data_IF_988189546681
#
_entry.id   IF_988189546681
#
_cell.length_a   1.000
_cell.length_b   1.000
_cell.length_c   1.000
_cell.angle_alpha   90.00
_cell.angle_beta   90.00
_cell.angle_gamma   90.00
#
_symmetry.space_group_name_H-M   'P 1'
#
loop_
_entity.id
_entity.type
_entity.pdbx_description
1 polymer ?
#
# COMPACT_ATOMS: atom_id res chain seq x y z
N UNK A 1 10.11 -8.61 6.06
CA UNK A 1 10.47 -7.57 6.69
C UNK A 1 9.45 -7.81 8.74
N UNK A 2 10.47 -6.90 9.06
CA UNK A 2 9.33 -7.05 10.24
C UNK A 2 7.97 -6.12 10.48
N UNK A 3 6.99 -6.27 11.73
CA UNK A 3 5.94 -5.32 11.92
C UNK A 3 6.65 -3.85 12.15
N UNK A 4 7.81 -3.55 13.63
CA UNK A 4 8.65 -2.54 13.49
C UNK A 4 9.06 -1.97 12.72
N UNK A 5 9.91 -2.34 11.45
CA UNK A 5 10.80 -1.54 10.29
C UNK A 5 9.63 -1.17 9.13
N UNK A 6 8.20 -2.45 9.14
CA UNK A 6 7.55 -1.63 8.50
C UNK A 6 6.31 -0.44 8.96
N UNK A 7 6.23 -0.11 10.39
CA UNK A 7 5.48 0.80 10.73
C UNK A 7 6.73 2.13 10.48
N UNK A 8 8.08 2.05 10.81
CA UNK A 8 9.15 3.09 10.42
C UNK A 8 9.09 3.48 8.49
N UNK A 9 8.56 2.42 8.06
CA UNK A 9 8.72 2.76 6.51
C UNK A 9 7.50 3.38 6.47
N UNK A 10 6.37 2.36 7.21
CA UNK A 10 5.29 3.46 6.38
C UNK A 10 4.98 4.66 6.73
N UNK A 11 5.45 5.08 8.41
CA UNK A 11 5.78 6.50 8.66
C UNK A 11 6.69 7.51 7.62
N UNK A 12 7.82 7.13 7.10
CA UNK A 12 8.54 7.60 5.83
C UNK A 12 7.72 7.96 5.17
N UNK A 13 6.78 6.69 4.25
CA UNK A 13 5.70 6.86 2.82
C UNK A 13 4.77 7.86 3.10
N UNK A 14 4.41 7.96 4.45
CA UNK A 14 3.22 8.66 4.72
C UNK A 14 3.63 10.51 5.06
N UNK A 15 4.82 10.43 5.38
CA UNK A 15 5.59 11.98 5.50
C UNK A 15 5.90 12.78 4.63
N UNK A 16 6.28 12.25 3.27
CA UNK A 16 6.87 12.92 2.29
C UNK A 16 5.51 13.71 1.40
N UNK A 17 6.06 14.99 2.14
CA UNK A 17 5.22 15.66 0.89
C UNK A 17 6.26 16.89 -0.29
N UNK A 18 6.03 17.53 -1.63
CA UNK A 18 4.91 16.50 -2.14
C UNK A 18 4.51 15.34 -2.79
N UNK A 19 3.54 14.51 -2.77
CA UNK A 19 3.65 13.32 -3.37
C UNK A 19 3.49 13.07 -5.04
N UNK A 20 3.98 12.34 -6.23
CA UNK A 20 4.55 11.04 -5.44
C UNK A 20 6.07 10.38 -5.94
N UNK A 21 6.83 10.10 -4.83
CA UNK A 21 8.42 9.36 -4.27
C UNK A 21 7.56 7.99 -5.71
N UNK A 22 8.02 7.74 -6.16
CA UNK A 22 8.91 6.31 -6.96
C UNK A 22 8.79 5.51 -6.09
N UNK A 23 7.11 4.73 -5.63
CA UNK A 23 6.87 3.58 -4.76
C UNK A 23 8.16 1.79 -5.41
N UNK A 24 8.52 1.53 -5.04
CA UNK A 24 9.18 0.11 -5.61
C UNK A 24 7.77 -1.08 -5.15
N UNK A 25 7.51 -2.04 -6.07
CA UNK A 25 6.37 -3.01 -5.85
C UNK A 25 7.02 -3.62 -4.70
N UNK A 26 7.86 -4.61 -4.78
CA UNK A 26 8.53 -5.29 -3.89
C UNK A 26 8.42 -4.70 -2.63
N UNK A 27 9.15 -3.37 -2.38
CA UNK A 27 8.85 -2.49 -1.13
C UNK A 27 7.76 -2.56 -0.33
N UNK A 28 7.12 -2.17 -1.47
CA UNK A 28 5.41 -1.88 -0.95
C UNK A 28 4.48 -3.75 -0.44
N UNK A 29 5.03 -4.70 -0.92
CA UNK A 29 4.38 -5.94 -0.65
C UNK A 29 4.87 -6.23 0.42
N UNK A 30 6.34 -5.56 0.64
CA UNK A 30 6.81 -6.28 2.17
C UNK A 30 6.74 -5.49 3.15
N UNK A 31 5.71 -4.27 3.29
CA UNK A 31 5.47 -3.40 3.98
C UNK A 31 4.24 -3.96 4.03
N UNK A 32 3.09 -4.13 3.00
CA UNK A 32 1.78 -4.63 3.73
C UNK A 32 1.81 -6.00 4.06
N UNK A 33 2.57 -6.68 3.77
CA UNK A 33 2.44 -8.07 4.59
C UNK A 33 2.64 -8.11 6.41
N UNK A 34 3.94 -6.81 6.37
CA UNK A 34 4.39 -6.62 7.46
C UNK A 34 3.54 -6.09 8.38
N UNK A 35 2.68 -5.44 7.51
CA UNK A 35 1.45 -4.89 8.90
C UNK A 35 0.04 -5.48 8.76
N UNK A 36 0.25 -6.93 8.49
CA UNK A 36 -0.91 -8.08 8.70
C UNK A 36 -1.94 -7.85 7.02
N UNK A 37 -1.89 -6.67 6.31
CA UNK A 37 -2.48 -7.11 5.16
C UNK A 37 -2.46 -8.88 4.23
N UNK A 38 -3.98 -8.95 3.91
CA UNK A 38 -4.18 -10.57 3.27
C UNK A 38 -3.73 -10.49 2.09
N UNK A 39 -3.04 -11.11 1.04
CA UNK A 39 -2.65 -11.05 -0.49
C UNK A 39 -3.77 -11.96 -0.99
N UNK A 40 -5.03 -10.85 -1.58
CA UNK A 40 -5.76 -11.29 -2.20
C UNK A 40 -5.72 -11.90 -3.48
N UNK A 41 -4.02 -12.07 -4.18
CA UNK A 41 -3.85 -12.07 -5.75
C UNK A 41 -3.94 -11.07 -6.44
N UNK A 42 -3.70 -11.13 -7.56
CA UNK A 42 -3.45 -10.34 -8.79
C UNK A 42 -4.68 -10.69 -9.79
N UNK A 43 -4.78 -9.31 -10.66
CA UNK A 43 -5.19 -9.89 -11.86
C UNK A 43 -5.06 -10.51 -12.97
N UNK A 44 -5.63 -11.15 -14.14
CA UNK A 44 -4.87 -11.84 -15.33
C UNK A 44 -3.62 -11.43 -15.87
N UNK A 45 -3.08 -10.15 -16.20
CA UNK A 45 -2.45 -9.51 -16.31
C UNK A 45 -1.15 -9.71 -15.49
N UNK A 46 -1.39 -10.00 -14.28
CA UNK A 46 -0.14 -9.36 -13.09
C UNK A 46 -0.15 -8.10 -12.71
N UNK A 47 -0.54 -7.11 -13.35
CA UNK A 47 -0.54 -5.15 -13.27
C UNK A 47 -1.29 -4.67 -12.14
N UNK A 48 -2.05 -5.51 -11.15
CA UNK A 48 -2.58 -5.21 -10.25
C UNK A 48 -3.06 -5.97 -9.35
N UNK A 49 -2.34 -6.03 -8.09
CA UNK A 49 -2.11 -6.71 -7.09
C UNK A 49 -3.34 -6.20 -5.87
N UNK A 50 -4.04 -7.39 -5.16
CA UNK A 50 -5.01 -7.29 -4.10
C UNK A 50 -4.65 -7.39 -2.86
N UNK A 51 -4.69 -6.22 -1.81
CA UNK A 51 -4.51 -6.51 -0.11
C UNK A 51 -5.71 -6.56 0.40
N UNK A 52 -6.19 -6.80 1.26
CA UNK A 52 -7.17 -6.96 2.11
C UNK A 52 -6.91 -6.65 3.99
N UNK A 53 -7.53 -5.49 4.65
CA UNK A 53 -7.27 -5.71 6.01
C UNK A 53 -8.41 -4.92 6.76
N UNK A 54 -9.02 -5.28 7.50
CA UNK A 54 -10.41 -4.93 8.30
C UNK A 54 -10.05 -4.03 8.72
N UNK A 55 -9.50 -2.99 9.05
CA UNK A 55 -9.35 -1.47 9.10
C UNK A 55 -9.62 -0.59 7.72
N UNK A 56 -9.52 -1.64 7.02
CA UNK A 56 -10.21 -0.74 5.65
C UNK A 56 -11.35 -0.54 5.53
N UNK A 57 -12.20 -1.40 5.86
CA UNK A 57 -13.84 -1.75 5.57
C UNK A 57 -14.71 -0.47 5.71
N UNK A 58 -14.01 0.25 6.97
CA UNK A 58 -15.28 1.75 7.06
C UNK A 58 -15.24 2.78 6.08
N UNK A 59 -13.58 2.92 5.24
CA UNK A 59 -13.45 3.99 4.31
C UNK A 59 -13.73 4.42 3.22
N UNK A 60 -15.13 3.93 2.93
CA UNK A 60 -15.64 3.92 2.03
C UNK A 60 -15.18 3.74 0.16
N UNK A 61 -15.26 4.03 -0.49
CA UNK A 61 -14.74 3.92 -1.86
C UNK A 61 -14.06 3.58 -2.32
N UNK A 62 -12.94 4.22 -1.48
CA UNK A 62 -11.64 3.53 -2.27
C UNK A 62 -11.22 2.09 -1.82
N UNK A 63 -12.10 1.78 -0.68
CA UNK A 63 -11.71 0.10 -0.15
C UNK A 63 -12.61 -0.44 -0.27
N UNK A 64 -13.10 -1.11 -1.53
CA UNK A 64 -14.48 -0.99 -1.60
C UNK A 64 -14.35 -2.71 -0.74
N UNK A 65 -14.93 -2.99 0.50
CA UNK A 65 -14.89 -4.39 1.40
C UNK A 65 -13.43 -4.42 2.00
N UNK A 66 -12.84 -3.74 2.35
CA UNK A 66 -11.14 -3.29 3.14
C UNK A 66 -10.46 -3.69 2.32
N UNK A 67 -10.57 -3.60 0.68
CA UNK A 67 -9.73 -4.10 -0.58
C UNK A 67 -8.67 -2.67 -1.09
N UNK A 68 -7.31 -2.73 -0.42
CA UNK A 68 -6.71 -2.09 -1.25
C UNK A 68 -6.12 -2.93 -2.55
N UNK A 69 -5.91 -1.92 -3.64
CA UNK A 69 -5.86 -2.40 -5.36
C UNK A 69 -4.18 -1.35 -5.42
N UNK A 70 -3.40 -2.01 -5.68
CA UNK A 70 -2.30 -1.83 -6.03
C UNK A 70 -1.98 -2.41 -7.66
N UNK A 71 -1.94 -0.97 -8.84
CA UNK A 71 -1.55 -1.11 -9.81
C UNK A 71 0.20 -0.87 -9.96
N UNK A 72 0.61 -1.52 -10.57
CA UNK A 72 2.03 -1.34 -11.21
C UNK A 72 2.27 -1.17 -12.71
N UNK A 73 3.03 -0.42 -12.76
CA UNK A 73 3.43 -0.24 -14.19
C UNK A 73 4.84 -0.34 -14.74
N UNK A 74 5.51 -0.25 -15.77
CA UNK A 74 6.87 0.04 -15.93
C UNK A 74 7.08 1.36 -16.26
N UNK A 75 8.52 1.88 -16.12
CA UNK A 75 8.97 3.44 -16.30
C UNK A 75 9.77 3.25 -17.07
N UNK A 76 10.24 4.22 -17.08
CA UNK A 76 11.14 4.36 -18.94
C UNK A 76 12.55 3.63 -18.95
N UNK A 77 12.72 3.05 -17.80
CA UNK A 77 13.78 2.03 -17.39
C UNK A 77 13.68 0.59 -17.33
N UNK A 78 12.17 0.39 -17.47
CA UNK A 78 11.80 -0.92 -17.48
C UNK A 78 11.97 -1.36 -16.28
N UNK A 79 11.58 -0.64 -15.09
CA UNK A 79 11.30 -1.03 -13.62
C UNK A 79 10.28 -0.90 -13.52
N UNK A 80 10.00 -1.85 -12.65
CA UNK A 80 8.48 -1.98 -12.00
C UNK A 80 8.48 -0.85 -11.26
N UNK A 81 7.48 -0.43 -11.22
CA UNK A 81 6.82 0.76 -10.49
C UNK A 81 5.51 1.17 -9.91
N UNK A 82 4.86 1.40 -9.08
CA UNK A 82 3.98 1.05 -8.55
C UNK A 82 3.00 2.59 -9.06
N UNK A 83 2.32 2.48 -9.58
CA UNK A 83 1.34 3.87 -10.30
C UNK A 83 1.04 4.85 -9.43
N UNK A 84 0.95 6.12 -10.18
CA UNK A 84 0.50 7.05 -9.30
C UNK A 84 -1.12 6.83 -8.81
N UNK A 85 -1.78 6.78 -9.11
CA UNK A 85 -3.10 6.27 -8.72
C UNK A 85 -3.15 5.69 -7.53
N UNK A 86 -2.54 4.22 -7.47
CA UNK A 86 -2.19 3.54 -6.74
C UNK A 86 -1.33 3.55 -5.20
N UNK A 87 -0.45 4.72 -5.40
CA UNK A 87 0.88 5.22 -4.74
C UNK A 87 -0.10 6.38 -3.73
N UNK A 88 -1.16 7.13 -4.05
CA UNK A 88 -2.40 7.91 -3.19
C UNK A 88 -3.47 7.06 -2.25
N UNK A 89 -3.69 5.60 -2.78
CA UNK A 89 -4.51 4.57 -2.14
C UNK A 89 -3.31 4.32 -1.30
N UNK A 90 -2.43 3.50 -1.36
CA UNK A 90 -1.55 2.97 -0.20
C UNK A 90 -1.00 4.07 1.30
N UNK A 91 -0.77 5.49 0.60
CA UNK A 91 -0.67 6.65 1.44
C UNK A 91 -1.69 6.38 2.57
N UNK A 92 -2.75 6.66 2.00
CA UNK A 92 -4.20 6.62 2.74
C UNK A 92 -4.57 5.36 3.64
N UNK A 93 -3.98 4.03 2.83
CA UNK A 93 -4.19 2.66 3.73
C UNK A 93 -3.54 2.91 5.06
N UNK A 94 -2.27 3.27 4.89
CA UNK A 94 -1.13 3.11 5.59
C UNK A 94 -1.47 4.27 6.83
N UNK A 95 -2.07 5.82 6.42
CA UNK A 95 -2.40 6.94 7.58
C UNK A 95 -3.37 5.52 8.81
N UNK A 96 -4.17 5.11 7.79
CA UNK A 96 -5.51 4.47 8.57
C UNK A 96 -5.00 3.69 9.40
N UNK A 97 -3.66 2.69 9.02
CA UNK A 97 -3.30 1.48 9.78
C UNK A 97 -2.23 2.26 10.84
N UNK A 98 -1.80 3.31 10.46
CA UNK A 98 -0.73 3.86 11.70
C UNK A 98 -1.66 4.80 12.62
N UNK A 99 -2.67 4.79 12.62
CA UNK A 99 -3.86 6.16 13.25
C UNK A 99 -4.51 4.64 14.27
N UNK A 100 -4.53 3.64 13.97
CA UNK A 100 -5.30 2.14 14.71
C UNK A 100 -4.40 1.74 15.36
N UNK A 101 -3.38 1.71 14.79
CA UNK A 101 -2.30 1.17 15.76
C UNK A 101 -1.59 2.51 17.03
N UNK A 102 -1.89 3.76 16.75
CA UNK A 102 -1.42 4.58 17.77
C UNK A 102 -2.57 4.64 19.14
N UNK A 103 -3.91 4.17 18.58
CA UNK A 103 -4.96 3.89 19.45
C UNK A 103 -4.74 2.53 20.54
N UNK A 104 -4.09 2.02 20.11
CA UNK A 104 -4.20 1.05 20.97
C UNK A 104 -2.77 1.20 22.04
#
# INVERSE_FOLDING_TARGET
MNKKKALERAKEIVSQKPSPKELDPKEVDSILLALEFEDRGKNSNHTTYRYYHPSLENEGALFLYGNLKVSVGHSKKFKSVVRIDSVRKIIKALEIILESENSL
#
